data_IF_115978875991
#
_entry.id   IF_115978875991
#
_cell.length_a   1.000
_cell.length_b   1.000
_cell.length_c   1.000
_cell.angle_alpha   90.00
_cell.angle_beta   90.00
_cell.angle_gamma   90.00
#
_symmetry.space_group_name_H-M   'P 1'
#
loop_
_entity.id
_entity.type
_entity.pdbx_description
1 polymer ?
#
# COMPACT_ATOMS: atom_id res chain seq x y z
N UNK A 1 -18.97 -11.35 -20.05
CA UNK A 1 -18.53 -12.76 -20.90
C UNK A 1 -17.00 -13.11 -21.12
N UNK A 2 -16.70 -12.11 -21.78
CA UNK A 2 -15.78 -12.14 -22.33
C UNK A 2 -14.23 -11.80 -21.33
N UNK A 3 -13.96 -10.93 -20.84
CA UNK A 3 -13.41 -10.84 -19.59
C UNK A 3 -13.11 -12.36 -18.77
N UNK A 4 -14.71 -12.68 -18.47
CA UNK A 4 -14.15 -14.32 -18.26
C UNK A 4 -13.54 -15.51 -18.75
N UNK A 5 -13.63 -15.35 -19.76
CA UNK A 5 -13.45 -16.09 -20.82
C UNK A 5 -11.48 -16.19 -20.85
N UNK A 6 -11.03 -14.69 -20.42
CA UNK A 6 -10.17 -14.60 -20.54
C UNK A 6 -9.31 -14.83 -18.78
N UNK A 7 -10.01 -14.59 -17.80
CA UNK A 7 -9.54 -15.19 -16.62
C UNK A 7 -9.74 -16.61 -16.54
N UNK A 8 -10.79 -17.65 -17.47
CA UNK A 8 -10.31 -18.98 -17.53
C UNK A 8 -9.10 -19.38 -18.22
N UNK A 9 -8.90 -19.14 -19.40
CA UNK A 9 -7.51 -19.39 -19.91
C UNK A 9 -6.72 -18.91 -19.74
N UNK A 10 -6.36 -17.66 -18.88
CA UNK A 10 -5.26 -17.51 -17.98
C UNK A 10 -4.82 -18.73 -17.14
N UNK A 11 -5.65 -19.17 -16.55
CA UNK A 11 -5.97 -20.20 -15.51
C UNK A 11 -5.61 -21.29 -15.78
N UNK A 12 -6.31 -21.87 -17.13
CA UNK A 12 -5.48 -23.33 -18.12
C UNK A 12 -4.20 -22.84 -18.41
N UNK A 13 -3.60 -21.46 -18.77
CA UNK A 13 -2.17 -20.88 -18.88
C UNK A 13 -1.06 -21.72 -18.05
N UNK A 14 -1.56 -21.06 -16.75
CA UNK A 14 -0.61 -21.38 -15.38
C UNK A 14 -0.42 -23.37 -15.27
N UNK A 15 -1.70 -23.96 -15.55
CA UNK A 15 -1.78 -25.48 -15.34
C UNK A 15 -1.02 -26.11 -16.15
N UNK A 16 -1.02 -25.31 -18.14
CA UNK A 16 -0.81 -26.12 -19.00
C UNK A 16 0.89 -26.61 -19.17
N UNK A 17 0.89 -27.71 -19.67
CA UNK A 17 2.83 -27.84 -20.00
C UNK A 17 3.47 -27.12 -21.26
N UNK A 18 4.50 -26.31 -21.36
CA UNK A 18 5.24 -25.84 -22.12
C UNK A 18 5.13 -26.41 -23.10
N UNK A 19 4.41 -25.73 -24.23
CA UNK A 19 4.53 -25.93 -25.55
C UNK A 19 3.54 -25.23 -26.55
N UNK A 20 2.68 -26.06 -27.76
CA UNK A 20 2.28 -24.81 -28.71
C UNK A 20 0.88 -24.86 -27.97
N UNK A 21 -0.04 -25.72 -26.84
CA UNK A 21 -1.06 -25.39 -26.48
C UNK A 21 -0.92 -24.30 -25.24
N UNK A 22 -0.02 -23.75 -24.69
CA UNK A 22 0.11 -22.78 -23.94
C UNK A 22 0.22 -21.30 -24.96
N UNK A 23 0.68 -21.84 -25.70
CA UNK A 23 1.02 -20.34 -26.51
C UNK A 23 -0.29 -19.98 -27.32
N UNK A 24 -1.23 -21.02 -27.57
CA UNK A 24 -3.09 -20.54 -27.76
C UNK A 24 -3.82 -19.87 -26.77
N UNK A 25 -3.50 -20.27 -25.78
CA UNK A 25 -4.41 -19.81 -24.66
C UNK A 25 -3.71 -18.58 -24.18
N UNK A 26 -2.59 -18.24 -24.07
CA UNK A 26 -2.21 -16.77 -24.54
C UNK A 26 -2.58 -15.68 -25.35
N UNK A 27 -2.54 -16.55 -26.73
CA UNK A 27 -2.90 -15.97 -27.82
C UNK A 27 -4.70 -15.48 -27.48
N UNK A 28 -5.00 -16.69 -27.42
CA UNK A 28 -6.96 -16.52 -26.98
C UNK A 28 -7.06 -15.56 -26.03
N UNK A 29 -6.50 -15.34 -24.95
CA UNK A 29 -6.68 -14.86 -23.82
C UNK A 29 -7.10 -13.54 -24.42
N UNK A 30 -5.36 -12.82 -24.89
CA UNK A 30 -5.38 -11.65 -25.48
C UNK A 30 -6.30 -11.11 -26.50
N UNK A 31 -6.95 -11.86 -27.54
CA UNK A 31 -7.85 -11.97 -28.04
C UNK A 31 -9.34 -11.08 -27.59
N UNK A 32 -9.76 -12.48 -26.25
CA UNK A 32 -10.65 -12.34 -25.69
C UNK A 32 -10.47 -10.63 -24.44
N UNK A 33 -9.52 -10.02 -24.39
CA UNK A 33 -9.25 -8.84 -23.75
C UNK A 33 -9.51 -7.84 -24.76
N UNK A 34 -8.64 -7.88 -25.63
CA UNK A 34 -8.81 -7.01 -27.21
C UNK A 34 -10.37 -6.59 -27.64
N UNK A 35 -11.14 -7.82 -27.71
CA UNK A 35 -12.40 -8.03 -28.14
C UNK A 35 -13.69 -7.25 -26.89
N UNK A 36 -13.27 -7.30 -25.75
CA UNK A 36 -13.90 -7.12 -24.55
C UNK A 36 -13.36 -5.25 -24.21
N UNK A 37 -12.28 -4.95 -24.81
CA UNK A 37 -11.62 -3.61 -25.07
C UNK A 37 -12.80 -2.83 -26.04
N UNK A 38 -12.90 -3.19 -27.41
CA UNK A 38 -13.74 -3.04 -28.53
C UNK A 38 -15.04 -2.53 -28.21
N UNK A 39 -15.87 -3.82 -27.44
CA UNK A 39 -17.19 -3.18 -27.05
C UNK A 39 -17.15 -2.17 -26.49
N UNK A 40 -16.71 -2.14 -25.20
CA UNK A 40 -16.77 -0.98 -24.46
C UNK A 40 -16.36 0.25 -24.65
N UNK A 41 -15.10 0.45 -25.56
CA UNK A 41 -15.09 1.85 -26.75
C UNK A 41 -16.23 2.05 -27.01
N UNK A 42 -16.67 1.23 -28.03
CA UNK A 42 -18.22 1.40 -28.69
C UNK A 42 -19.33 1.92 -27.84
N UNK A 43 -19.63 1.53 -26.59
CA UNK A 43 -20.45 1.49 -25.45
C UNK A 43 -20.11 3.35 -24.80
N UNK A 44 -18.79 3.64 -24.66
CA UNK A 44 -18.52 4.96 -24.18
C UNK A 44 -18.50 5.87 -25.49
N UNK A 45 -18.57 5.82 -26.88
CA UNK A 45 -19.03 6.64 -28.22
C UNK A 45 -20.42 6.70 -27.93
N UNK A 46 -21.44 6.07 -27.06
CA UNK A 46 -22.62 6.27 -27.22
C UNK A 46 -23.03 7.52 -26.07
N UNK A 47 -22.16 7.02 -24.83
CA UNK A 47 -22.84 7.77 -23.43
C UNK A 47 -22.17 7.16 -22.23
N UNK A 48 -20.74 7.95 -22.21
CA UNK A 48 -19.69 8.18 -21.10
C UNK A 48 -20.03 7.06 -19.62
N UNK A 49 -21.29 8.01 -19.24
CA UNK A 49 -21.91 7.54 -17.78
C UNK A 49 -22.69 6.39 -18.09
N UNK A 50 -23.33 5.88 -19.10
CA UNK A 50 -24.21 4.03 -18.98
C UNK A 50 -22.88 3.55 -19.20
N UNK A 51 -21.79 3.67 -19.65
CA UNK A 51 -20.48 2.82 -19.98
C UNK A 51 -19.85 2.72 -18.38
N UNK A 52 -20.06 3.83 -17.72
CA UNK A 52 -19.43 3.23 -16.56
C UNK A 52 -20.34 2.47 -15.90
N UNK A 53 -21.36 2.51 -15.91
CA UNK A 53 -22.63 1.98 -15.24
C UNK A 53 -22.37 0.40 -15.35
N UNK A 54 -22.31 0.49 -16.67
CA UNK A 54 -22.06 -1.30 -17.05
C UNK A 54 -21.17 -1.71 -16.72
N UNK A 55 -19.80 -1.54 -16.54
CA UNK A 55 -18.73 -1.80 -16.17
C UNK A 55 -18.66 -2.28 -14.42
N UNK A 56 -19.42 -1.38 -13.92
CA UNK A 56 -19.99 -1.43 -12.36
C UNK A 56 -21.42 -2.36 -12.19
N UNK A 57 -21.88 -2.72 -13.14
CA UNK A 57 -22.81 -3.82 -12.64
C UNK A 57 -22.51 -4.89 -12.30
N UNK A 58 -22.76 -5.61 -10.78
CA UNK A 58 -23.06 -7.06 -11.01
C UNK A 58 -23.99 -7.67 -11.75
N UNK A 59 -23.07 -9.06 -12.08
CA UNK A 59 -23.47 -9.78 -12.64
C UNK A 59 -24.11 -11.11 -12.31
N UNK A 60 -25.39 -11.30 -11.91
CA UNK A 60 -25.68 -12.65 -10.98
C UNK A 60 -25.50 -13.84 -11.57
N UNK A 61 -25.28 -14.08 -12.70
CA UNK A 61 -25.44 -15.32 -13.65
C UNK A 61 -24.02 -15.47 -13.77
N UNK A 62 -23.01 -15.15 -12.98
CA UNK A 62 -21.55 -14.68 -12.66
C UNK A 62 -21.17 -14.76 -11.34
N UNK A 63 -22.06 -15.27 -10.75
CA UNK A 63 -21.74 -15.32 -9.02
C UNK A 63 -22.01 -13.66 -7.88
N UNK A 64 -22.83 -12.99 -8.90
CA UNK A 64 -22.37 -11.18 -8.58
C UNK A 64 -21.87 -10.53 -8.60
N UNK A 65 -20.92 -10.70 -9.54
CA UNK A 65 -19.34 -9.73 -9.68
C UNK A 65 -19.52 -9.03 -10.30
N UNK A 66 -18.78 -7.88 -10.48
CA UNK A 66 -18.85 -6.97 -11.48
C UNK A 66 -17.69 -6.89 -12.62
N UNK A 67 -17.81 -6.55 -13.70
CA UNK A 67 -16.81 -6.78 -14.96
C UNK A 67 -15.46 -6.12 -14.69
N UNK A 68 -15.32 -4.76 -13.75
CA UNK A 68 -14.08 -4.53 -12.96
C UNK A 68 -13.52 -5.57 -12.41
N UNK A 69 -14.21 -5.95 -10.89
CA UNK A 69 -13.71 -6.78 -10.49
C UNK A 69 -12.81 -8.67 -10.87
N UNK A 70 -13.91 -8.67 -11.73
CA UNK A 70 -13.31 -10.18 -12.76
C UNK A 70 -11.89 -9.81 -13.71
N UNK A 71 -11.48 -8.64 -14.27
CA UNK A 71 -10.38 -7.93 -14.74
C UNK A 71 -9.72 -7.72 -14.26
N UNK A 72 -9.55 -7.17 -12.95
CA UNK A 72 -8.19 -7.15 -11.71
C UNK A 72 -7.80 -8.45 -10.90
N UNK A 73 -8.81 -9.32 -10.78
CA UNK A 73 -8.66 -10.76 -10.98
C UNK A 73 -7.42 -11.47 -12.01
N UNK A 74 -8.21 -11.10 -13.22
CA UNK A 74 -7.87 -12.02 -14.44
C UNK A 74 -6.42 -10.94 -14.47
N UNK A 75 -5.88 -9.87 -14.06
CA UNK A 75 -4.71 -9.22 -14.27
C UNK A 75 -4.75 -8.64 -15.56
N UNK A 76 -5.95 -8.42 -16.01
CA UNK A 76 -6.23 -7.74 -17.37
C UNK A 76 -5.84 -6.07 -17.45
N UNK A 77 -4.30 -5.75 -17.65
CA UNK A 77 -4.10 -4.87 -17.22
C UNK A 77 -4.74 -3.48 -18.62
N UNK A 78 -4.57 -4.14 -19.82
CA UNK A 78 -5.13 -3.08 -20.77
C UNK A 78 -6.52 -2.66 -20.79
N UNK A 79 -7.26 -3.44 -20.55
CA UNK A 79 -8.92 -3.43 -19.98
C UNK A 79 -8.92 -2.35 -19.16
N UNK A 80 -8.06 -2.79 -17.84
CA UNK A 80 -8.30 -1.62 -16.68
C UNK A 80 -7.72 -0.18 -17.20
N UNK A 81 -7.40 -0.14 -18.04
CA UNK A 81 -5.95 0.90 -18.55
C UNK A 81 -7.19 2.07 -19.38
N UNK A 82 -8.43 1.23 -19.66
CA UNK A 82 -9.31 1.82 -20.37
C UNK A 82 -10.03 2.70 -19.90
N UNK A 83 -10.00 4.00 -21.02
CA UNK A 83 -10.65 5.28 -20.15
C UNK A 83 -12.13 5.52 -19.59
N UNK A 84 -13.10 4.70 -19.72
CA UNK A 84 -14.20 4.31 -19.24
C UNK A 84 -13.84 3.48 -17.72
N UNK A 85 -13.02 2.49 -17.31
CA UNK A 85 -12.80 1.98 -16.55
C UNK A 85 -11.63 3.35 -15.44
N UNK A 86 -11.07 3.81 -15.51
CA UNK A 86 -10.41 4.78 -15.18
C UNK A 86 -11.28 5.87 -14.58
N UNK A 87 -12.58 6.09 -15.38
CA UNK A 87 -13.27 7.45 -14.95
C UNK A 87 -14.33 6.30 -14.05
N UNK A 88 -14.94 5.11 -13.95
CA UNK A 88 -15.47 4.49 -13.26
C UNK A 88 -14.86 4.26 -11.79
N UNK A 89 -13.62 4.37 -11.66
CA UNK A 89 -12.82 4.21 -10.64
C UNK A 89 -12.86 5.66 -10.07
N UNK A 90 -12.11 6.41 -10.50
CA UNK A 90 -12.25 7.97 -10.26
C UNK A 90 -13.93 8.57 -9.85
N UNK A 91 -15.23 7.64 -10.34
CA UNK A 91 -16.57 8.18 -10.09
C UNK A 91 -16.30 7.41 -8.41
N UNK A 92 -16.01 6.31 -8.54
CA UNK A 92 -15.92 6.01 -7.18
C UNK A 92 -15.17 6.14 -5.94
N UNK A 93 -13.74 7.13 -6.60
CA UNK A 93 -12.72 7.32 -5.58
C UNK A 93 -13.41 9.11 -4.87
N UNK A 94 -14.37 9.84 -5.41
CA UNK A 94 -15.23 11.47 -5.34
C UNK A 94 -16.53 10.69 -4.92
N UNK A 95 -17.07 9.82 -4.96
CA UNK A 95 -18.25 9.15 -4.77
C UNK A 95 -19.50 10.61 -5.54
N UNK A 96 -20.31 11.09 -4.46
CA UNK A 96 -21.20 11.97 -4.92
C UNK A 96 -20.06 13.38 -4.94
N UNK A 97 -19.29 13.61 -4.57
CA UNK A 97 -18.30 14.76 -5.02
C UNK A 97 -17.81 14.83 -6.34
N UNK A 98 -18.15 16.07 -6.82
CA UNK A 98 -18.18 15.95 -8.40
C UNK A 98 -16.38 15.90 -8.93
N UNK A 99 -15.94 14.31 -9.74
CA UNK A 99 -14.60 14.28 -9.59
C UNK A 99 -14.25 15.22 -10.55
N UNK A 100 -14.67 16.15 -11.35
CA UNK A 100 -13.91 17.28 -12.19
C UNK A 100 -14.07 18.82 -11.38
N UNK A 101 -13.02 19.42 -11.36
CA UNK A 101 -12.64 20.55 -11.95
C UNK A 101 -11.36 20.88 -11.95
N UNK A 102 -10.30 20.93 -12.35
CA UNK A 102 -8.77 21.27 -11.99
C UNK A 102 -8.86 23.12 -11.85
N UNK A 103 -9.01 23.32 -11.26
CA UNK A 103 -9.02 24.51 -10.30
C UNK A 103 -8.53 23.80 -8.54
N UNK A 104 -7.14 24.95 -8.44
CA UNK A 104 -6.77 24.83 -6.94
C UNK A 104 -7.72 25.55 -5.64
N UNK A 105 -9.05 26.06 -6.48
CA UNK A 105 -10.04 26.68 -5.50
C UNK A 105 -10.45 25.58 -4.67
N UNK A 106 -10.68 24.22 -5.56
CA UNK A 106 -11.57 22.83 -5.32
C UNK A 106 -10.94 22.20 -4.15
N UNK A 107 -9.89 21.89 -4.53
CA UNK A 107 -8.22 21.53 -3.60
C UNK A 107 -8.66 22.03 -2.34
N UNK A 108 -8.56 23.71 -2.39
CA UNK A 108 -8.59 24.20 -1.22
C UNK A 108 -10.05 23.73 -0.14
N UNK A 109 -10.62 23.90 -1.11
CA UNK A 109 -12.33 23.82 -0.62
C UNK A 109 -12.09 22.28 0.39
N UNK A 110 -11.94 21.14 0.07
CA UNK A 110 -11.21 20.15 0.33
C UNK A 110 -10.34 19.61 1.59
N UNK A 111 -9.78 20.89 1.10
CA UNK A 111 -8.28 20.97 2.22
C UNK A 111 -9.23 21.71 3.63
N UNK A 112 -10.21 22.59 3.58
CA UNK A 112 -10.74 23.60 4.49
C UNK A 112 -11.89 22.90 4.85
N UNK A 113 -12.38 21.59 4.01
CA UNK A 113 -13.15 20.48 4.45
C UNK A 113 -12.55 20.01 5.42
N UNK A 114 -11.12 19.12 5.27
CA UNK A 114 -10.80 18.08 5.65
C UNK A 114 -10.13 18.66 7.30
N UNK A 115 -9.83 19.90 7.19
CA UNK A 115 -9.44 20.78 8.91
C UNK A 115 -10.16 21.12 9.38
N UNK A 116 -11.57 21.36 8.77
CA UNK A 116 -13.04 21.64 9.99
C UNK A 116 -13.82 20.38 9.60
N UNK A 117 -13.01 19.18 9.52
CA UNK A 117 -13.45 17.91 10.36
C UNK A 117 -15.28 17.63 9.49
N UNK A 118 -15.19 18.45 8.25
CA UNK A 118 -16.13 18.22 7.80
C UNK A 118 -17.74 19.61 7.66
N UNK A 119 -17.35 20.26 8.67
CA UNK A 119 -18.06 21.17 9.32
C UNK A 119 -18.63 22.04 7.61
N UNK A 120 -16.91 22.64 6.89
CA UNK A 120 -17.97 23.37 6.59
C UNK A 120 -17.62 23.17 5.10
N UNK A 121 -17.69 21.42 4.75
CA UNK A 121 -17.60 21.04 3.39
C UNK A 121 -18.91 21.36 2.63
N UNK A 122 -20.36 21.72 3.15
CA UNK A 122 -21.23 22.13 2.95
C UNK A 122 -21.18 23.36 1.56
N UNK A 123 -20.85 24.16 2.24
CA UNK A 123 -20.30 25.49 1.96
C UNK A 123 -19.10 25.90 0.21
N UNK A 124 -18.79 24.95 0.69
CA UNK A 124 -17.54 25.04 0.01
C UNK A 124 -17.19 23.61 -1.36
N UNK A 125 -17.46 22.59 -1.08
CA UNK A 125 -17.93 21.61 -1.81
C UNK A 125 -18.93 21.26 -2.69
N UNK A 126 -18.63 21.46 -4.61
CA UNK A 126 -19.74 21.14 -5.45
C UNK A 126 -19.83 19.54 -5.55
N UNK A 127 -21.22 18.93 -4.99
CA UNK A 127 -21.90 18.00 -4.96
C UNK A 127 -21.80 17.54 -6.52
N UNK A 128 -22.17 16.23 -7.11
CA UNK A 128 -22.88 15.56 -8.16
C UNK A 128 -24.25 15.51 -7.60
N UNK A 129 -24.81 16.58 -8.95
CA UNK A 129 -26.23 16.46 -9.03
C UNK A 129 -26.97 15.26 -9.53
N UNK A 130 -28.16 14.56 -8.75
CA UNK A 130 -28.36 13.42 -9.39
C UNK A 130 -29.34 13.70 -11.16
N UNK A 131 -28.82 12.44 -11.90
CA UNK A 131 -28.97 12.58 -12.98
C UNK A 131 -30.79 12.96 -12.79
N UNK A 132 -30.91 14.19 -13.95
CA UNK A 132 -31.90 14.51 -13.71
C UNK A 132 -32.53 13.62 -15.08
N UNK A 133 -33.79 12.86 -14.34
CA UNK A 133 -34.66 11.67 -14.98
C UNK A 133 -35.38 13.06 -16.11
N UNK A 134 -35.30 12.16 -17.09
CA UNK A 134 -35.60 13.30 -18.56
C UNK A 134 -37.32 12.69 -18.35
N UNK A 135 -37.93 14.02 -18.36
CA UNK A 135 -39.28 13.98 -18.06
C UNK A 135 -39.97 13.66 -19.32
N UNK A 136 -38.80 13.11 -20.34
CA UNK A 136 -39.67 12.98 -21.73
C UNK A 136 -38.74 11.43 -22.26
N UNK A 137 -39.76 10.35 -21.39
CA UNK A 137 -39.57 8.90 -21.27
C UNK A 137 -40.99 8.60 -21.77
N UNK A 138 -41.14 8.62 -23.24
CA UNK A 138 -42.91 7.84 -22.94
C UNK A 138 -42.79 6.86 -22.05
N UNK A 139 -44.06 6.56 -21.35
CA UNK A 139 -44.27 5.49 -20.62
C UNK A 139 -44.53 4.09 -21.13
N UNK A 140 -44.71 3.76 -22.38
CA UNK A 140 -44.28 2.84 -23.36
C UNK A 140 -43.15 2.32 -23.26
N UNK A 141 -41.87 2.78 -23.33
CA UNK A 141 -40.77 2.61 -23.97
C UNK A 141 -39.70 2.46 -22.52
N UNK A 142 -40.02 2.05 -21.69
CA UNK A 142 -39.22 1.43 -20.15
C UNK A 142 -39.63 0.53 -19.69
N UNK A 143 -40.97 0.06 -21.03
CA UNK A 143 -41.75 -1.30 -21.16
C UNK A 143 -41.05 -2.40 -22.40
N UNK A 144 -39.66 -1.83 -23.11
CA UNK A 144 -38.76 -3.11 -23.89
C UNK A 144 -37.82 -3.54 -22.70
N UNK A 145 -37.77 -4.65 -22.41
CA UNK A 145 -36.55 -5.67 -21.98
C UNK A 145 -35.93 -5.64 -23.30
N UNK A 146 -34.71 -5.43 -23.43
CA UNK A 146 -33.60 -6.38 -24.31
C UNK A 146 -33.83 -7.64 -24.35
N UNK A 147 -34.81 -8.45 -25.17
CA UNK A 147 -34.54 -9.47 -24.62
C UNK A 147 -33.91 -10.56 -24.72
N UNK A 148 -33.79 -11.56 -23.54
CA UNK A 148 -33.73 -12.68 -23.66
C UNK A 148 -34.46 -12.94 -21.98
N UNK A 149 -35.28 -14.26 -23.25
CA UNK A 149 -36.97 -14.13 -22.07
C UNK A 149 -36.09 -15.63 -21.37
N UNK A 150 -35.86 -15.77 -19.81
CA UNK A 150 -35.84 -16.72 -19.46
C UNK A 150 -36.72 -16.43 -18.32
N UNK A 151 -38.11 -17.31 -18.40
CA UNK A 151 -39.33 -17.12 -17.09
C UNK A 151 -38.85 -17.22 -15.98
N UNK A 152 -38.51 -16.49 -14.95
CA UNK A 152 -38.53 -17.45 -13.09
C UNK A 152 -39.24 -16.30 -12.26
N UNK A 153 -39.58 -16.34 -11.26
CA UNK A 153 -40.87 -15.42 -10.76
C UNK A 153 -40.36 -14.79 -9.31
N UNK A 154 -38.95 -14.64 -9.31
CA UNK A 154 -38.70 -14.41 -8.03
C UNK A 154 -38.52 -12.69 -8.18
N UNK A 155 -38.81 -11.40 -7.17
CA UNK A 155 -38.43 -9.98 -7.67
C UNK A 155 -36.80 -9.62 -7.69
N UNK A 156 -36.50 -9.26 -8.50
CA UNK A 156 -34.97 -9.12 -8.77
C UNK A 156 -34.88 -7.75 -7.89
N UNK A 157 -33.85 -8.12 -6.96
CA UNK A 157 -34.02 -6.86 -5.77
C UNK A 157 -32.21 -6.11 -6.17
N UNK A 158 -32.36 -5.02 -7.53
CA UNK A 158 -31.28 -4.52 -7.64
C UNK A 158 -30.58 -3.77 -6.70
N UNK A 159 -28.97 -4.19 -5.73
CA UNK A 159 -28.43 -3.61 -5.31
C UNK A 159 -28.26 -1.61 -5.59
N UNK A 160 -28.84 -1.08 -5.00
CA UNK A 160 -29.36 0.46 -4.91
C UNK A 160 -28.10 0.97 -5.61
N UNK A 161 -28.17 1.99 -6.82
CA UNK A 161 -28.00 2.81 -7.20
C UNK A 161 -27.20 3.55 -6.67
N UNK A 162 -25.58 4.36 -6.61
CA UNK A 162 -25.49 5.55 -6.14
C UNK A 162 -26.43 6.01 -5.72
N UNK A 163 -26.95 6.29 -4.30
CA UNK A 163 -28.10 7.23 -3.86
C UNK A 163 -28.07 8.74 -3.60
N UNK A 164 -28.40 9.10 -5.37
CA UNK A 164 -28.62 10.64 -5.73
C UNK A 164 -29.94 10.98 -4.70
N UNK A 165 -29.21 11.09 -3.05
CA UNK A 165 -30.51 11.87 -2.58
C UNK A 165 -30.73 13.42 -2.88
N UNK A 166 -31.96 13.83 -3.06
CA UNK A 166 -32.22 15.10 -3.11
C UNK A 166 -31.35 15.91 -2.08
N UNK A 167 -30.75 16.95 -2.97
CA UNK A 167 -29.84 17.72 -2.08
C UNK A 167 -29.98 18.88 -1.55
N UNK A 168 -30.74 18.71 -0.24
CA UNK A 168 -31.11 20.18 0.42
C UNK A 168 -30.93 20.11 1.93
N UNK A 169 -30.21 19.27 2.56
CA UNK A 169 -30.74 19.00 4.02
C UNK A 169 -28.62 19.03 4.25
N UNK A 170 -28.44 19.96 4.57
CA UNK A 170 -26.84 20.33 5.13
C UNK A 170 -26.10 19.31 6.08
N UNK A 171 -26.98 18.61 6.65
CA UNK A 171 -26.13 17.38 7.79
C UNK A 171 -26.14 16.47 6.61
N UNK A 172 -26.74 15.78 5.21
CA UNK A 172 -26.89 15.12 4.09
C UNK A 172 -25.67 15.05 3.70
N UNK A 173 -24.91 16.61 3.05
CA UNK A 173 -24.08 17.08 2.60
C UNK A 173 -22.51 16.73 3.37
N UNK A 174 -22.75 16.80 4.46
CA UNK A 174 -21.42 16.27 5.57
C UNK A 174 -21.34 14.53 5.55
N UNK A 175 -22.32 14.08 5.72
CA UNK A 175 -22.46 12.59 5.37
C UNK A 175 -22.02 12.18 4.23
N UNK A 176 -22.23 12.81 3.45
CA UNK A 176 -21.82 12.43 1.86
C UNK A 176 -20.46 13.00 1.69
N UNK A 177 -19.85 13.94 1.95
CA UNK A 177 -18.11 14.15 2.12
C UNK A 177 -17.66 13.33 2.94
N UNK A 178 -17.92 12.87 4.31
CA UNK A 178 -17.50 11.85 5.02
C UNK A 178 -17.34 10.09 4.51
N UNK A 179 -18.86 9.74 3.21
CA UNK A 179 -18.80 9.05 2.26
C UNK A 179 -17.93 8.63 1.44
N UNK A 180 -16.82 9.69 0.84
CA UNK A 180 -16.29 9.44 -0.31
C UNK A 180 -14.93 9.04 0.35
N UNK A 181 -14.35 7.88 -0.65
CA UNK A 181 -13.09 7.55 -0.43
C UNK A 181 -11.69 8.57 -0.65
N UNK A 182 -11.56 9.27 -0.79
CA UNK A 182 -10.83 10.30 -1.28
C UNK A 182 -10.38 11.28 0.14
N UNK A 183 -11.94 11.22 0.84
CA UNK A 183 -11.77 12.14 2.45
C UNK A 183 -11.40 10.76 3.69
N UNK A 184 -12.12 9.56 3.68
CA UNK A 184 -11.48 8.61 4.15
C UNK A 184 -10.25 8.33 4.13
N UNK A 185 -9.71 8.09 2.52
CA UNK A 185 -8.11 7.96 2.68
C UNK A 185 -7.68 9.17 3.36
N UNK A 186 -7.42 10.34 3.12
CA UNK A 186 -7.06 11.51 3.65
C UNK A 186 -7.21 11.81 5.35
N UNK A 187 -8.22 11.44 5.42
CA UNK A 187 -8.31 10.95 7.30
C UNK A 187 -7.06 10.06 7.76
N UNK A 188 -7.51 8.79 7.58
CA UNK A 188 -6.12 7.57 7.63
C UNK A 188 -4.88 8.37 7.26
N UNK A 189 -4.41 9.10 6.50
CA UNK A 189 -3.29 9.66 6.67
C UNK A 189 -2.68 10.76 7.18
N UNK A 190 -3.79 11.45 7.80
CA UNK A 190 -3.78 12.48 8.87
C UNK A 190 -3.38 12.06 9.74
N UNK A 191 -4.26 10.74 10.32
CA UNK A 191 -4.13 10.26 12.05
C UNK A 191 -2.59 9.13 11.57
N UNK A 192 -2.14 8.61 10.75
CA UNK A 192 -0.90 7.92 10.38
C UNK A 192 0.27 9.13 10.76
N UNK A 193 0.34 10.35 9.78
CA UNK A 193 1.28 11.24 10.30
C UNK A 193 1.41 11.75 11.62
N UNK A 194 -0.10 11.97 12.75
CA UNK A 194 0.23 11.68 13.85
C UNK A 194 0.29 11.02 14.72
N UNK A 195 0.47 9.67 14.28
CA UNK A 195 0.81 8.93 14.64
C UNK A 195 2.39 8.69 14.67
N UNK A 196 3.21 8.45 13.45
CA UNK A 196 4.71 8.71 13.40
C UNK A 196 5.12 9.58 14.24
N UNK A 197 4.76 10.89 14.19
CA UNK A 197 4.79 12.48 14.90
C UNK A 197 5.56 11.77 16.28
N UNK A 198 3.74 11.32 16.55
CA UNK A 198 4.10 10.56 18.73
C UNK A 198 5.35 9.84 18.74
N UNK A 199 4.93 9.09 17.61
CA UNK A 199 6.08 7.60 18.20
C UNK A 199 7.36 8.26 18.17
N UNK A 200 7.51 9.20 17.40
CA UNK A 200 9.04 9.95 17.65
C UNK A 200 9.24 10.46 18.49
N UNK A 201 8.25 11.36 18.94
CA UNK A 201 8.72 12.22 20.42
C UNK A 201 8.90 11.64 21.38
N UNK A 202 7.72 9.98 21.57
CA UNK A 202 7.71 9.24 22.27
C UNK A 202 9.14 8.72 22.71
N UNK A 203 10.13 8.18 21.30
CA UNK A 203 11.11 7.85 21.64
C UNK A 203 12.14 8.99 22.18
N UNK A 204 12.24 9.91 21.05
CA UNK A 204 13.13 11.07 21.75
C UNK A 204 13.37 11.95 23.07
N UNK A 205 11.87 12.20 23.43
CA UNK A 205 11.99 12.66 25.07
C UNK A 205 10.89 11.96 25.59
N UNK A 206 10.39 11.17 25.60
CA UNK A 206 9.83 10.98 26.90
C UNK A 206 10.00 9.15 27.03
N UNK A 207 10.98 8.55 26.61
CA UNK A 207 11.10 7.25 26.64
C UNK A 207 12.55 7.14 27.81
N UNK A 208 11.99 7.35 29.21
CA UNK A 208 12.97 7.64 30.17
C UNK A 208 13.32 6.34 31.15
N UNK A 209 14.58 5.80 31.74
CA UNK A 209 14.28 4.61 32.31
C UNK A 209 13.55 4.57 33.67
N UNK A 210 13.09 4.11 34.37
CA UNK A 210 12.21 4.33 35.59
C UNK A 210 13.06 4.81 36.77
N UNK A 211 12.94 5.67 37.08
CA UNK A 211 13.30 6.40 38.24
C UNK A 211 12.91 5.81 39.63
N UNK A 212 12.03 5.11 39.38
CA UNK A 212 11.03 4.60 40.95
C UNK A 212 10.86 3.19 40.53
N UNK A 213 10.43 2.52 42.28
CA UNK A 213 9.96 1.22 41.45
C UNK A 213 8.49 1.64 40.96
N UNK A 214 7.69 2.10 40.27
CA UNK A 214 6.73 2.89 39.70
C UNK A 214 7.17 3.06 38.57
N UNK A 215 6.58 2.30 37.17
CA UNK A 215 6.91 2.67 36.00
C UNK A 215 6.26 4.21 35.77
N UNK A 216 6.95 5.50 35.67
CA UNK A 216 6.38 6.65 35.48
C UNK A 216 6.19 6.71 33.98
N UNK A 217 4.84 6.38 32.73
CA UNK A 217 4.22 5.49 32.33
C UNK A 217 4.06 7.50 31.43
N UNK A 218 4.20 8.53 31.00
CA UNK A 218 4.69 9.30 30.16
C UNK A 218 2.42 8.87 29.32
N UNK A 219 1.53 10.19 29.33
CA UNK A 219 0.49 9.62 28.77
C UNK A 219 0.21 9.50 27.33
N UNK A 220 1.75 9.85 26.59
CA UNK A 220 1.74 10.29 25.34
C UNK A 220 2.34 8.84 24.76
N UNK A 221 2.91 8.03 25.80
CA UNK A 221 3.46 6.96 25.42
C UNK A 221 2.12 6.15 25.55
N UNK A 222 1.16 5.99 26.37
CA UNK A 222 -0.11 5.20 26.69
C UNK A 222 -1.06 5.24 25.47
N UNK A 223 -0.97 6.55 25.10
CA UNK A 223 -1.69 6.92 23.63
C UNK A 223 -1.13 5.87 22.40
N UNK A 224 0.31 6.36 22.04
CA UNK A 224 0.86 5.67 21.09
C UNK A 224 0.61 4.22 21.34
N UNK A 225 0.71 2.93 22.51
CA UNK A 225 -0.16 1.67 22.62
C UNK A 225 -1.48 1.54 21.85
N UNK A 226 -2.47 2.79 22.21
CA UNK A 226 -3.64 2.85 22.36
C UNK A 226 -3.73 2.92 20.94
N UNK A 227 -3.31 3.65 19.79
CA UNK A 227 -2.83 3.89 18.66
C UNK A 227 -2.55 2.69 17.54
N UNK A 228 -1.55 2.21 18.11
CA UNK A 228 -0.72 1.22 17.67
C UNK A 228 -1.83 -0.54 17.45
N UNK A 229 -2.76 -0.66 18.91
CA UNK A 229 -3.23 -1.25 19.35
C UNK A 229 -4.70 -1.38 18.64
N UNK A 230 -5.18 0.05 18.47
CA UNK A 230 -6.20 0.27 17.74
C UNK A 230 -6.46 -0.11 15.57
N UNK A 231 -4.57 0.36 15.33
CA UNK A 231 -4.50 -0.21 13.87
C UNK A 231 -4.36 -2.07 14.00
N UNK A 232 -3.95 -2.05 15.04
CA UNK A 232 -3.69 -3.84 14.66
C UNK A 232 -5.55 -4.60 14.91
N UNK A 233 -6.43 -4.17 15.54
CA UNK A 233 -7.55 -4.53 15.35
C UNK A 233 -8.03 -4.22 13.85
N UNK A 234 -7.84 -3.14 13.45
CA UNK A 234 -8.39 -2.76 11.87
C UNK A 234 -7.52 -4.13 10.82
N UNK A 235 -6.06 -4.50 10.92
CA UNK A 235 -5.75 -4.98 10.16
C UNK A 235 -5.93 -6.56 10.60
N UNK A 236 -6.50 -7.20 11.73
CA UNK A 236 -6.84 -7.98 12.04
C UNK A 236 -8.42 -8.08 11.27
N UNK A 237 -9.17 -7.37 11.43
CA UNK A 237 -10.37 -7.37 10.95
C UNK A 237 -10.46 -7.25 9.19
N UNK A 238 -9.38 -6.61 8.23
CA UNK A 238 -8.93 -6.73 7.31
C UNK A 238 -8.97 -7.79 6.68
N UNK A 239 -7.78 -8.78 7.29
CA UNK A 239 -7.52 -10.22 7.89
C UNK A 239 -8.84 -10.90 7.41
N UNK A 240 -9.88 -11.16 8.48
CA UNK A 240 -11.29 -11.74 8.45
C UNK A 240 -11.79 -11.33 7.21
N UNK A 241 -12.11 -10.35 6.85
CA UNK A 241 -12.96 -9.54 6.16
C UNK A 241 -12.39 -10.40 4.24
N UNK A 242 -11.05 -10.68 4.06
CA UNK A 242 -10.74 -11.08 3.00
C UNK A 242 -11.69 -12.59 2.32
N UNK A 243 -11.97 -12.44 1.15
CA UNK A 243 -12.92 -13.24 0.50
C UNK A 243 -12.96 -14.51 0.06
N UNK A 244 -11.52 -15.15 0.70
CA UNK A 244 -11.14 -16.49 0.80
C UNK A 244 -11.42 -17.34 1.32
N UNK A 245 -12.61 -18.64 0.91
CA UNK A 245 -12.98 -19.57 2.34
C UNK A 245 -12.02 -20.23 3.02
N UNK A 246 -10.78 -20.49 2.44
CA UNK A 246 -9.83 -21.51 3.34
C UNK A 246 -8.64 -20.41 3.70
N UNK A 247 -8.40 -21.02 4.84
CA UNK A 247 -7.12 -20.24 6.40
C UNK A 247 -6.00 -19.89 5.42
N UNK A 248 -5.69 -21.48 4.68
CA UNK A 248 -4.83 -21.03 3.54
C UNK A 248 -4.42 -20.24 2.54
N UNK A 249 -5.65 -20.01 1.99
CA UNK A 249 -5.80 -19.23 0.49
C UNK A 249 -5.90 -17.55 0.97
N UNK A 250 -6.20 -17.51 2.40
CA UNK A 250 -6.19 -15.98 3.17
C UNK A 250 -4.78 -15.88 3.31
N UNK A 251 -3.85 -16.36 3.79
CA UNK A 251 -2.61 -16.20 4.43
C UNK A 251 -1.28 -16.38 2.72
N UNK A 252 -1.91 -16.63 2.29
CA UNK A 252 -1.38 -17.54 0.73
C UNK A 252 -1.56 -15.83 0.07
N UNK A 253 -2.69 -15.18 0.11
CA UNK A 253 -3.42 -13.75 -0.40
C UNK A 253 -2.52 -12.66 0.43
N UNK A 254 -2.47 -12.72 1.89
CA UNK A 254 -2.15 -12.02 2.22
C UNK A 254 -0.41 -11.35 2.79
N UNK A 255 0.46 -12.70 2.73
CA UNK A 255 1.74 -12.50 2.42
C UNK A 255 2.50 -12.20 0.89
N UNK A 256 1.24 -11.66 -0.07
CA UNK A 256 1.59 -11.45 -1.55
C UNK A 256 2.00 -9.94 -1.43
N UNK A 257 1.35 -9.27 -0.38
CA UNK A 257 2.19 -7.73 -0.35
C UNK A 257 3.09 -7.54 0.36
N UNK A 258 4.06 -6.64 0.16
CA UNK A 258 5.54 -6.38 0.88
C UNK A 258 5.49 -5.58 1.79
N UNK A 259 4.52 -4.91 1.70
CA UNK A 259 3.84 -3.45 2.68
C UNK A 259 2.70 -4.18 3.67
N UNK A 260 2.47 -5.25 3.53
CA UNK A 260 1.60 -5.90 4.54
C UNK A 260 2.47 -6.84 5.19
N UNK A 261 3.25 -7.87 5.05
CA UNK A 261 4.47 -8.23 5.46
C UNK A 261 5.22 -7.67 6.27
N UNK A 262 5.72 -6.22 5.98
CA UNK A 262 6.38 -5.38 6.75
C UNK A 262 5.25 -4.43 8.26
N UNK A 263 3.94 -4.31 7.96
CA UNK A 263 3.05 -3.97 8.61
C UNK A 263 2.83 -5.19 9.79
N UNK A 264 2.98 -6.37 9.54
CA UNK A 264 3.10 -7.56 10.54
C UNK A 264 4.33 -7.61 11.33
N UNK A 265 5.80 -7.41 10.68
CA UNK A 265 6.99 -7.26 11.32
C UNK A 265 6.69 -5.89 12.39
N UNK A 266 5.97 -4.71 11.70
CA UNK A 266 6.31 -4.18 12.85
C UNK A 266 5.37 -4.35 14.11
N UNK A 267 4.13 -4.70 14.07
CA UNK A 267 3.50 -5.47 14.99
C UNK A 267 4.24 -6.18 16.38
N UNK A 268 4.93 -7.47 15.54
CA UNK A 268 5.95 -7.84 16.28
C UNK A 268 6.30 -7.10 17.12
N UNK A 269 7.38 -6.35 16.34
CA UNK A 269 8.28 -5.88 17.10
C UNK A 269 8.28 -4.86 17.76
N UNK A 270 7.09 -3.98 17.85
CA UNK A 270 6.04 -3.14 18.59
C UNK A 270 5.82 -3.99 19.97
N UNK A 271 5.08 -5.27 20.10
CA UNK A 271 5.12 -5.79 21.15
C UNK A 271 6.09 -6.59 21.92
N UNK A 272 6.83 -7.15 21.21
CA UNK A 272 7.59 -7.26 21.58
C UNK A 272 8.88 -6.51 22.58
N UNK A 273 9.57 -5.36 22.29
CA UNK A 273 9.72 -4.21 22.93
C UNK A 273 8.81 -3.96 24.07
N UNK A 274 7.43 -3.57 23.79
CA UNK A 274 6.21 -3.54 25.10
C UNK A 274 6.76 -4.65 26.21
N UNK A 275 6.55 -5.69 25.76
CA UNK A 275 6.58 -6.92 26.65
C UNK A 275 7.97 -6.77 27.28
N UNK A 276 9.27 -6.53 26.70
CA UNK A 276 10.73 -6.62 27.23
C UNK A 276 10.53 -5.14 28.15
N UNK A 277 9.96 -3.89 27.80
CA UNK A 277 9.97 -2.61 28.83
C UNK A 277 8.79 -3.07 30.13
N UNK A 278 7.93 -3.92 29.82
CA UNK A 278 6.89 -4.17 31.49
C UNK A 278 7.77 -5.22 32.46
N UNK A 279 8.35 -6.37 31.70
CA UNK A 279 8.72 -7.61 32.01
C UNK A 279 10.10 -7.20 33.20
N UNK A 280 11.23 -6.39 32.40
CA UNK A 280 12.15 -6.43 33.26
C UNK A 280 12.53 -4.66 33.36
N UNK A 281 11.45 -3.98 33.68
CA UNK A 281 12.28 -2.91 33.75
C UNK A 281 13.17 -2.25 34.81
N UNK A 282 13.67 -3.39 35.97
CA UNK A 282 14.55 -2.81 36.71
C UNK A 282 16.10 -3.25 36.02
N UNK A 283 15.93 -3.85 34.76
CA UNK A 283 17.29 -4.34 34.49
C UNK A 283 18.02 -3.34 33.33
N UNK A 284 18.86 -2.95 33.57
CA UNK A 284 19.18 -1.65 32.30
C UNK A 284 19.78 -1.89 31.06
N UNK A 285 20.12 -3.62 31.04
CA UNK A 285 20.12 -3.93 29.90
C UNK A 285 19.59 -4.24 28.63
N UNK A 286 18.48 -4.67 29.01
CA UNK A 286 17.09 -5.15 28.80
C UNK A 286 16.32 -3.52 28.16
N UNK A 287 16.06 -2.74 29.51
CA UNK A 287 15.35 -1.24 28.62
C UNK A 287 16.25 -1.60 27.26
N UNK A 288 17.65 -0.74 27.76
CA UNK A 288 18.21 -0.67 26.68
C UNK A 288 18.11 -1.39 24.87
N UNK A 289 17.53 -2.77 25.14
CA UNK A 289 17.45 -3.98 24.40
C UNK A 289 16.00 -3.03 23.67
N UNK A 290 15.04 -2.71 24.19
CA UNK A 290 13.47 -2.42 24.05
C UNK A 290 13.59 -1.03 23.76
N UNK A 291 14.12 -0.08 23.99
CA UNK A 291 15.00 0.98 23.02
C UNK A 291 15.04 0.61 22.02
N UNK A 292 16.08 -0.16 21.46
CA UNK A 292 16.82 0.05 20.28
C UNK A 292 15.53 -1.00 19.60
N UNK A 293 14.88 -1.89 20.01
CA UNK A 293 13.71 -2.40 19.34
C UNK A 293 13.08 -1.72 18.76
N UNK A 294 12.20 -1.17 19.71
CA UNK A 294 11.48 0.30 19.20
C UNK A 294 12.05 1.83 18.32
N UNK A 295 13.53 1.67 18.27
CA UNK A 295 13.73 2.50 17.24
C UNK A 295 13.90 2.03 15.82
N UNK A 296 14.10 0.60 15.84
CA UNK A 296 14.40 0.09 14.59
C UNK A 296 12.54 -0.15 13.94
N UNK A 297 11.58 -0.46 15.11
CA UNK A 297 10.35 -0.16 14.93
C UNK A 297 9.81 1.00 14.31
N UNK A 298 10.30 2.11 14.86
CA UNK A 298 9.75 3.74 14.13
C UNK A 298 10.35 3.22 12.70
N UNK A 299 11.42 3.20 12.42
CA UNK A 299 12.06 3.20 11.08
C UNK A 299 11.22 2.61 10.28
N UNK A 300 10.44 1.58 10.77
CA UNK A 300 9.66 0.52 10.12
C UNK A 300 8.00 1.01 9.47
N UNK A 301 7.44 1.42 10.26
CA UNK A 301 6.51 2.68 10.27
C UNK A 301 7.08 3.37 9.15
N UNK A 302 7.95 4.62 9.98
CA UNK A 302 8.58 5.48 8.32
C UNK A 302 8.15 4.78 6.67
N UNK A 303 9.05 3.51 6.91
CA UNK A 303 9.09 3.11 5.55
C UNK A 303 7.97 2.60 5.00
N UNK A 304 7.10 2.12 6.04
CA UNK A 304 5.41 2.01 5.59
C UNK A 304 4.70 3.21 5.31
N UNK A 305 4.89 4.46 5.42
CA UNK A 305 4.45 5.29 5.16
C UNK A 305 4.50 5.75 3.10
N UNK A 306 5.23 4.97 2.86
CA UNK A 306 5.03 4.93 1.24
C UNK A 306 4.79 4.35 0.74
N UNK A 307 3.56 3.36 1.26
CA UNK A 307 2.48 2.72 1.02
C UNK A 307 1.45 4.01 0.67
N UNK A 308 1.32 4.78 1.30
CA UNK A 308 0.24 6.31 0.86
C UNK A 308 0.80 6.63 -0.52
N UNK A 309 1.86 6.86 -0.32
CA UNK A 309 2.73 7.98 -1.80
C UNK A 309 2.75 6.87 -2.83
N UNK A 310 2.12 5.58 -2.82
CA UNK A 310 1.39 4.55 -4.32
C UNK A 310 0.15 5.23 -4.85
N UNK A 311 -0.66 5.73 -3.71
CA UNK A 311 -2.00 6.20 -4.56
C UNK A 311 -1.97 7.53 -4.91
N UNK A 312 -1.13 8.30 -4.75
CA UNK A 312 -0.89 9.90 -5.59
C UNK A 312 -0.56 9.67 -7.19
N UNK A 313 -1.54 10.19 -7.93
CA UNK A 313 -0.98 10.12 -8.92
C UNK A 313 -0.05 10.21 -9.68
N UNK A 314 0.85 11.91 -9.19
CA UNK A 314 2.14 12.07 -9.74
C UNK A 314 2.99 11.20 -9.39
N UNK A 315 3.36 11.25 -7.61
CA UNK A 315 4.15 9.89 -6.83
C UNK A 315 4.24 8.50 -7.23
N UNK A 316 3.12 8.10 -7.33
CA UNK A 316 3.15 6.81 -7.47
C UNK A 316 3.79 5.68 -8.51
N UNK A 317 3.56 6.48 -9.99
CA UNK A 317 4.62 5.87 -11.10
C UNK A 317 6.33 5.86 -10.45
N UNK A 318 6.72 6.85 -9.57
CA UNK A 318 8.00 7.20 -9.72
C UNK A 318 8.54 6.27 -8.61
N UNK A 319 7.52 5.80 -7.46
CA UNK A 319 8.11 5.15 -5.90
C UNK A 319 7.97 3.52 -6.93
N UNK A 320 7.36 3.01 -8.12
CA UNK A 320 6.66 1.84 -8.49
C UNK A 320 8.59 1.59 -9.65
N UNK A 321 8.61 2.83 -10.04
CA UNK A 321 10.12 2.72 -10.93
C UNK A 321 11.24 2.76 -10.03
N UNK A 322 11.19 3.49 -8.81
CA UNK A 322 12.49 3.26 -8.27
C UNK A 322 12.42 1.35 -7.64
N UNK A 323 11.09 1.13 -6.93
CA UNK A 323 11.01 -0.45 -6.59
C UNK A 323 11.85 -1.02 -7.59
N UNK A 324 11.30 -1.19 -8.90
CA UNK A 324 12.12 -1.97 -10.30
C UNK A 324 13.46 -1.90 -10.26
N UNK A 325 14.04 -0.65 -10.29
CA UNK A 325 15.43 -0.28 -9.88
C UNK A 325 16.27 -0.88 -9.28
N UNK A 326 15.65 -1.16 -7.88
CA UNK A 326 16.43 -1.68 -6.97
C UNK A 326 17.14 -3.28 -7.32
N UNK A 327 16.37 -3.84 -8.17
CA UNK A 327 16.44 -5.11 -8.39
C UNK A 327 17.85 -5.14 -9.17
N UNK A 328 17.84 -4.61 -9.97
CA UNK A 328 18.87 -4.06 -11.24
C UNK A 328 20.37 -3.81 -10.04
N UNK A 329 19.88 -2.53 -9.13
CA UNK A 329 21.09 -2.09 -8.11
C UNK A 329 21.86 -3.07 -6.89
N UNK A 330 20.84 -4.19 -6.73
CA UNK A 330 21.22 -5.35 -6.11
C UNK A 330 22.44 -5.88 -7.02
N UNK A 331 22.36 -6.66 -8.02
CA UNK A 331 23.11 -6.83 -8.98
C UNK A 331 24.80 -5.86 -9.02
N UNK A 332 24.52 -4.74 -9.36
CA UNK A 332 25.53 -4.06 -9.15
C UNK A 332 26.56 -3.62 -7.74
N UNK A 333 25.50 -3.72 -6.76
CA UNK A 333 26.23 -4.14 -5.23
C UNK A 333 27.00 -5.11 -4.88
N UNK A 334 26.53 -6.55 -5.63
CA UNK A 334 26.93 -7.79 -5.17
C UNK A 334 29.08 -7.23 -6.16
N UNK A 335 28.71 -6.90 -7.14
CA UNK A 335 29.96 -6.69 -7.96
C UNK A 335 30.85 -5.78 -6.98
N UNK A 336 30.23 -4.53 -6.85
CA UNK A 336 31.02 -3.30 -5.60
C UNK A 336 31.61 -4.61 -4.16
N UNK A 337 30.77 -5.32 -4.15
CA UNK A 337 31.15 -5.62 -2.65
C UNK A 337 32.35 -7.10 -3.22
N UNK A 338 32.46 -7.99 -4.12
CA UNK A 338 33.59 -8.55 -4.47
C UNK A 338 34.77 -8.07 -4.54
N UNK A 339 34.52 -6.75 -5.23
CA UNK A 339 35.63 -5.66 -6.04
C UNK A 339 36.14 -5.13 -4.42
N UNK A 340 35.72 -4.72 -3.68
CA UNK A 340 35.92 -4.52 -2.29
C UNK A 340 36.93 -5.33 -1.17
N UNK A 341 36.14 -6.08 -0.96
CA UNK A 341 36.76 -7.38 -0.45
C UNK A 341 38.28 -7.44 -0.90
N UNK A 342 38.64 -7.66 -2.31
CA UNK A 342 39.49 -8.46 -2.69
C UNK A 342 40.23 -7.09 -2.51
N UNK A 343 40.24 -5.62 -2.79
CA UNK A 343 41.22 -4.76 -2.42
C UNK A 343 41.62 -4.19 -0.63
N UNK A 344 39.94 -4.58 -0.44
CA UNK A 344 40.35 -4.69 1.42
C UNK A 344 41.91 -5.23 1.82
N UNK A 345 41.18 -6.93 1.32
CA UNK A 345 42.37 -8.36 1.58
C UNK A 345 43.83 -7.99 1.52
N UNK A 346 43.80 -7.37 0.00
CA UNK A 346 45.53 -6.87 -0.21
C UNK A 346 45.93 -6.01 0.47
N UNK A 347 44.93 -4.67 0.56
CA UNK A 347 45.82 -3.70 1.23
C UNK A 347 46.11 -3.77 2.59
N UNK A 348 45.38 -4.74 3.69
CA UNK A 348 45.40 -5.37 5.05
C UNK A 348 46.64 -5.63 4.36
N UNK A 349 46.58 -6.77 4.14
CA UNK A 349 47.68 -8.15 3.97
C UNK A 349 49.34 -7.52 3.64
N UNK A 350 49.17 -6.03 3.07
CA UNK A 350 50.58 -5.61 2.96
C UNK A 350 50.94 -4.85 4.02
N UNK A 351 49.88 -3.73 4.70
CA UNK A 351 50.08 -3.18 6.12
C UNK A 351 50.72 -3.96 6.99
N UNK A 352 49.90 -5.60 7.25
CA UNK A 352 50.76 -6.26 8.27
C UNK A 352 51.99 -7.08 7.93
N UNK A 353 52.40 -6.71 6.87
CA UNK A 353 53.75 -7.56 6.71
C UNK A 353 54.91 -6.40 6.89
N UNK A 354 54.41 -5.08 7.05
CA UNK A 354 55.49 -4.07 7.47
C UNK A 354 55.41 -3.90 8.80
N UNK A 355 54.44 -3.68 9.72
CA UNK A 355 54.85 -3.47 10.50
C UNK A 355 54.09 -4.91 11.89
N UNK A 356 55.21 -5.99 12.55
CA UNK A 356 54.99 -6.88 12.59
C UNK A 356 55.07 -6.61 14.55
N UNK A 357 54.99 -5.43 15.29
CA UNK A 357 54.88 -4.60 16.40
C UNK A 357 53.02 -4.90 16.34
N UNK A 358 52.36 -4.90 15.29
CA UNK A 358 50.84 -4.71 15.75
C UNK A 358 50.24 -5.67 15.95
N UNK A 359 50.73 -7.51 15.63
CA UNK A 359 50.49 -8.38 15.99
C UNK A 359 50.54 -8.62 17.91
N UNK A 360 51.31 -8.36 18.00
CA UNK A 360 52.08 -8.25 19.82
C UNK A 360 51.24 -7.42 20.85
N UNK A 361 50.14 -6.12 20.02
CA UNK A 361 49.11 -5.28 20.87
C UNK A 361 48.40 -6.26 20.89
N UNK A 362 48.38 -6.99 22.99
CA UNK A 362 47.17 -7.41 22.88
C UNK A 362 45.71 -7.04 23.50
N UNK A 363 45.40 -6.11 22.59
CA UNK A 363 44.41 -4.82 22.82
C UNK A 363 43.50 -5.13 21.53
N UNK A 364 43.93 -5.66 20.14
CA UNK A 364 42.82 -5.95 19.44
C UNK A 364 42.78 -7.44 19.44
N UNK A 365 41.93 -8.20 20.12
CA UNK A 365 41.31 -9.38 19.79
C UNK A 365 41.56 -9.88 18.34
N UNK A 366 42.81 -10.65 18.16
CA UNK A 366 43.04 -11.13 16.35
C UNK A 366 42.41 -12.55 16.71
N UNK A 367 41.71 -12.83 17.60
CA UNK A 367 40.41 -13.95 17.67
C UNK A 367 39.75 -13.93 16.23
N UNK A 368 39.40 -14.80 15.79
CA UNK A 368 38.88 -15.09 14.49
C UNK A 368 37.02 -15.07 14.59
N UNK A 369 37.03 -13.71 15.15
CA UNK A 369 35.48 -13.05 15.18
C UNK A 369 35.15 -12.38 13.83
N UNK A 370 34.25 -12.11 13.08
CA UNK A 370 33.67 -12.20 11.82
C UNK A 370 33.94 -10.63 11.89
N UNK A 371 33.35 -10.39 13.09
CA UNK A 371 32.99 -8.82 13.41
C UNK A 371 34.59 -7.71 13.52
N UNK A 372 34.86 -8.36 13.81
CA UNK A 372 36.91 -7.73 13.37
C UNK A 372 37.44 -7.00 12.54
N UNK A 373 37.08 -8.80 11.53
CA UNK A 373 37.73 -8.97 9.91
C UNK A 373 36.74 -7.91 8.79
N UNK A 374 35.23 -7.62 9.24
CA UNK A 374 34.52 -6.64 8.89
C UNK A 374 35.10 -4.98 9.04
N UNK A 375 35.55 -4.67 10.14
CA UNK A 375 35.79 -3.52 10.44
C UNK A 375 37.03 -3.25 10.46
N UNK A 376 37.76 -4.23 10.04
CA UNK A 376 39.15 -3.68 9.53
C UNK A 376 39.51 -3.89 8.12
N UNK A 377 38.51 -4.86 7.07
CA UNK A 377 39.06 -5.19 5.73
C UNK A 377 37.74 -4.28 5.39
N UNK A 378 36.38 -4.37 5.28
CA UNK A 378 35.66 -4.13 4.47
C UNK A 378 35.26 -2.39 5.01
N UNK A 379 34.63 -2.26 6.01
CA UNK A 379 34.69 -0.49 6.58
C UNK A 379 35.72 0.73 6.05
N UNK A 380 36.98 0.39 5.94
CA UNK A 380 37.85 1.43 5.35
C UNK A 380 37.95 2.05 3.92
N UNK A 381 37.81 0.52 3.58
CA UNK A 381 37.63 0.66 1.86
C UNK A 381 36.34 1.01 1.39
N UNK A 382 34.91 0.99 2.08
CA UNK A 382 33.85 1.61 1.84
C UNK A 382 33.92 2.50 1.93
N UNK A 383 34.19 3.43 2.66
CA UNK A 383 34.71 4.84 3.03
C UNK A 383 35.11 6.16 1.98
N UNK A 384 36.55 5.00 1.94
CA UNK A 384 37.40 5.21 0.91
C UNK A 384 36.92 5.61 -0.74
N UNK A 385 35.85 4.79 -1.10
CA UNK A 385 34.80 5.36 -2.18
C UNK A 385 34.07 6.26 -2.09
N UNK A 386 33.36 6.92 -0.85
CA UNK A 386 33.04 7.96 -0.86
C UNK A 386 34.19 9.25 -0.40
N UNK A 387 34.87 9.18 -1.17
CA UNK A 387 36.17 10.27 -0.72
C UNK A 387 36.64 10.66 0.58
N UNK A 388 36.24 10.01 1.55
CA UNK A 388 37.06 9.66 2.44
C UNK A 388 38.33 9.18 3.03
N UNK A 389 39.03 10.13 1.95
CA UNK A 389 40.50 9.16 2.49
C UNK A 389 41.25 9.88 4.26
N UNK A 390 41.48 8.48 5.00
CA UNK A 390 41.41 8.61 6.46
C UNK A 390 42.65 9.29 6.48
N UNK A 391 42.77 10.05 7.53
CA UNK A 391 43.73 10.31 8.38
C UNK A 391 43.92 9.12 8.98
N UNK A 392 43.14 8.63 9.73
CA UNK A 392 42.96 7.63 10.02
C UNK A 392 43.46 5.80 10.09
N UNK A 393 44.08 6.27 8.76
CA UNK A 393 45.61 5.31 8.75
C UNK A 393 46.87 5.72 9.24
N UNK A 394 46.83 7.11 9.69
CA UNK A 394 47.83 6.62 10.19
C UNK A 394 47.53 6.66 11.80
N UNK A 395 46.34 6.20 12.85
CA UNK A 395 45.92 6.10 13.56
C UNK A 395 45.29 4.68 14.38
N UNK A 396 45.90 3.53 13.46
CA UNK A 396 45.48 2.22 13.49
C UNK A 396 47.25 2.01 13.19
#
# INVERSE_FOLDING_TARGET
MSIYCCKILKQYFEKAPYGDLRDNYEKNAKYFEEYAIACIKQCEKNDTDQACEIVLQRIELYGNVTCLQVAADAQDKLFIATPCCVQAMNNMWYNNIHPKQSNKRNELAMAIGLFSLGLLAPFFVNYRDPPKIKDNIDPERSLQPYGIHYSDPYPIAFPRYIKYLPINNYMHRIKNFHQALRMKYCYHCLIYCFFLLLFSYVLLFDFQPPTSSIPCIHWTEILTIILVSIMLVEEIHYFFSLDSITLSGKFKSYFRDLFKIMTLIGFILFYVGLILRFTHADDENEFVAARVIWAIDVELWWLRSLAFIIVIPSLGPHLVAIGKMLKDLLFFMCIIAIVMTGYGVASRSMVYYSNPTLFNDTTTDTSFDGRSIFRQIIYPVYYLMYGQMGNELTDL
#
